data_IF_873952834458
#
_entry.id   IF_873952834458
#
_cell.length_a   1.000
_cell.length_b   1.000
_cell.length_c   1.000
_cell.angle_alpha   90.00
_cell.angle_beta   90.00
_cell.angle_gamma   90.00
#
_symmetry.space_group_name_H-M   'P 1'
#
loop_
_entity.id
_entity.type
_entity.pdbx_description
1 polymer ?
#
# COMPACT_ATOMS: atom_id res chain seq x y z
N UNK A 1 -15.25 6.03 11.30
CA UNK A 1 -14.17 4.82 11.39
C UNK A 1 -13.52 5.31 10.80
N UNK A 2 -12.21 5.02 11.49
CA UNK A 2 -10.69 5.26 10.57
C UNK A 2 -10.36 4.04 10.52
N UNK A 3 -9.58 3.24 9.20
CA UNK A 3 -8.79 2.57 8.96
C UNK A 3 -7.63 2.31 10.31
N UNK A 4 -7.39 1.68 11.54
CA UNK A 4 -6.53 1.09 12.03
C UNK A 4 -5.34 0.67 11.27
N UNK A 5 -4.35 1.83 10.61
CA UNK A 5 -3.20 1.41 9.99
C UNK A 5 -2.67 0.28 10.80
N UNK A 6 -2.58 0.57 11.95
CA UNK A 6 -1.52 -0.26 12.81
C UNK A 6 -1.81 -1.98 12.86
N UNK A 7 -3.10 -2.49 12.50
CA UNK A 7 -3.43 -3.68 12.19
C UNK A 7 -3.62 -4.14 10.99
N UNK A 8 -2.88 -3.33 10.16
CA UNK A 8 -2.80 -4.03 8.50
C UNK A 8 -1.28 -5.18 8.68
N UNK A 9 -1.54 -6.40 7.99
CA UNK A 9 -0.76 -6.90 7.82
C UNK A 9 0.88 -6.53 6.68
N UNK A 10 1.12 -7.66 6.36
CA UNK A 10 1.68 -7.55 4.78
C UNK A 10 1.08 -6.86 3.36
N UNK A 11 1.47 -6.31 2.72
CA UNK A 11 0.74 -6.11 1.45
C UNK A 11 1.40 -6.53 -0.11
N UNK A 12 0.83 -7.53 -1.08
CA UNK A 12 1.30 -7.94 -2.07
C UNK A 12 0.96 -6.82 -3.28
N UNK A 13 2.02 -6.22 -4.13
CA UNK A 13 1.89 -5.34 -5.30
C UNK A 13 2.19 -6.11 -6.53
N UNK A 14 1.24 -5.76 -7.09
CA UNK A 14 1.15 -6.50 -8.56
C UNK A 14 1.67 -5.59 -9.78
N UNK A 15 2.81 -5.56 -10.22
CA UNK A 15 3.12 -4.72 -11.37
C UNK A 15 2.71 -5.03 -12.82
N UNK A 16 2.38 -4.03 -13.27
CA UNK A 16 2.05 -3.33 -14.72
C UNK A 16 3.12 -4.85 -15.87
N UNK A 17 4.26 -4.64 -15.07
CA UNK A 17 5.11 -5.49 -16.32
C UNK A 17 5.43 -6.68 -15.63
N UNK A 18 4.57 -7.06 -14.82
CA UNK A 18 4.41 -8.83 -14.55
C UNK A 18 5.81 -8.78 -13.29
N UNK A 19 5.18 -9.48 -12.39
CA UNK A 19 6.21 -9.94 -10.84
C UNK A 19 5.16 -8.87 -9.62
N UNK A 20 5.54 -9.55 -8.47
CA UNK A 20 5.04 -8.99 -7.78
C UNK A 20 5.92 -8.72 -6.55
N UNK A 21 5.97 -7.64 -6.13
CA UNK A 21 6.21 -7.46 -4.65
C UNK A 21 5.82 -7.22 -3.21
N UNK A 22 6.48 -7.91 -2.22
CA UNK A 22 5.72 -7.86 -1.15
C UNK A 22 6.30 -6.51 -0.11
N UNK A 23 5.08 -6.37 0.78
CA UNK A 23 5.79 -4.69 0.59
C UNK A 23 5.23 -5.29 2.88
N UNK A 24 6.64 -5.07 3.26
CA UNK A 24 6.41 -5.63 4.53
C UNK A 24 5.24 -4.91 5.74
N UNK A 25 5.10 -4.72 6.71
CA UNK A 25 3.82 -4.59 7.90
C UNK A 25 4.34 -2.90 7.96
N UNK A 26 5.62 -2.67 7.98
CA UNK A 26 5.76 -1.27 8.49
C UNK A 26 5.71 -0.45 7.45
N UNK A 27 6.00 -0.86 6.28
CA UNK A 27 5.73 0.29 4.80
C UNK A 27 4.54 -0.34 4.70
N UNK A 28 3.55 -0.65 4.97
CA UNK A 28 2.33 -0.91 4.82
C UNK A 28 1.64 0.18 5.60
N UNK A 29 1.94 0.12 6.88
CA UNK A 29 1.33 1.29 8.23
C UNK A 29 1.69 2.57 7.35
N UNK A 30 3.34 2.95 7.21
CA UNK A 30 3.26 4.10 6.71
C UNK A 30 2.43 4.77 5.27
N UNK A 31 2.55 3.93 4.57
CA UNK A 31 1.67 4.42 3.31
C UNK A 31 0.55 4.33 3.59
N UNK A 32 -0.43 3.63 4.73
CA UNK A 32 -1.83 3.98 5.21
C UNK A 32 -1.54 4.98 5.66
N UNK A 33 -0.21 5.70 6.77
CA UNK A 33 -0.34 6.64 7.41
C UNK A 33 -0.53 8.03 6.70
N UNK A 34 0.42 8.06 5.42
CA UNK A 34 0.27 8.83 4.50
C UNK A 34 -0.93 9.40 3.64
N UNK A 35 -1.58 8.29 3.23
CA UNK A 35 -2.67 8.34 2.38
C UNK A 35 -3.72 8.95 3.69
N UNK A 36 -4.01 8.32 4.69
CA UNK A 36 -4.70 9.52 5.92
C UNK A 36 -4.42 11.38 5.78
N UNK A 37 -3.19 10.90 5.52
CA UNK A 37 -2.97 12.42 5.83
C UNK A 37 -3.35 13.31 4.68
N UNK A 38 -2.56 12.66 3.66
CA UNK A 38 -2.65 13.28 2.15
C UNK A 38 -4.57 13.11 1.92
N UNK A 39 -5.48 12.47 2.68
CA UNK A 39 -6.81 12.04 2.45
C UNK A 39 -6.73 11.47 0.98
N UNK A 40 -5.99 10.83 0.51
CA UNK A 40 -5.55 9.64 -0.33
C UNK A 40 -6.42 8.49 -0.45
N UNK A 41 -6.30 7.64 -1.23
CA UNK A 41 -6.49 6.73 -1.36
C UNK A 41 -4.84 5.92 -1.08
N UNK A 42 -4.53 4.35 -0.28
CA UNK A 42 -3.62 4.16 -0.14
C UNK A 42 -2.90 3.19 -1.87
N UNK A 43 -4.28 3.20 -2.66
CA UNK A 43 -2.90 2.57 -4.20
C UNK A 43 -2.57 3.84 -4.60
N UNK A 44 -2.97 5.12 -4.21
CA UNK A 44 -2.82 6.57 -4.98
C UNK A 44 -1.28 6.47 -4.43
N UNK A 45 -0.91 6.37 -3.08
CA UNK A 45 -0.11 6.77 -2.36
C UNK A 45 1.11 5.99 -3.23
N UNK A 46 0.90 4.32 -2.86
CA UNK A 46 1.91 3.69 -3.24
C UNK A 46 2.50 3.81 -5.02
N UNK A 47 1.20 4.11 -5.82
CA UNK A 47 1.79 4.88 -7.22
C UNK A 47 2.98 5.64 -6.98
N UNK A 48 2.87 6.58 -6.51
CA UNK A 48 2.98 8.11 -6.44
C UNK A 48 4.53 7.71 -5.65
N UNK A 49 4.72 7.22 -4.61
CA UNK A 49 5.88 6.71 -3.50
C UNK A 49 6.80 6.21 -3.90
N UNK A 50 6.10 4.62 -3.84
CA UNK A 50 6.75 3.04 -4.35
C UNK A 50 6.43 2.41 -5.53
N UNK A 51 6.17 2.43 -5.86
CA UNK A 51 5.69 1.26 -7.48
C UNK A 51 4.70 2.24 -8.25
N UNK A 52 5.13 2.75 -8.92
CA UNK A 52 4.03 3.89 -10.40
C UNK A 52 3.94 2.96 -11.27
N UNK A 53 4.14 1.51 -11.47
CA UNK A 53 3.95 0.47 -12.07
C UNK A 53 2.59 -0.12 -11.50
N UNK A 54 2.24 -0.42 -10.76
CA UNK A 54 0.93 -0.76 -9.85
C UNK A 54 -0.18 -0.87 -10.76
N UNK A 55 -0.21 -2.32 -10.71
CA UNK A 55 -1.31 -2.99 -11.40
C UNK A 55 -2.36 -3.15 -10.44
N UNK A 56 -2.23 -4.06 -9.27
CA UNK A 56 -2.92 -4.11 -8.06
C UNK A 56 -2.47 -4.27 -6.71
N UNK A 57 -3.14 -3.95 -5.87
CA UNK A 57 -2.74 -4.03 -4.37
C UNK A 57 -3.75 -4.84 -3.99
N UNK A 58 -3.11 -6.24 -3.04
CA UNK A 58 -3.80 -6.90 -2.14
C UNK A 58 -3.16 -7.04 -0.91
N UNK A 59 -4.29 -6.43 0.37
CA UNK A 59 -3.56 -7.12 1.92
C UNK A 59 -3.55 -8.21 2.47
N UNK A 60 -2.94 -8.60 2.87
CA UNK A 60 -2.76 -9.50 3.88
C UNK A 60 -2.84 -9.63 5.41
N UNK A 61 -4.00 -9.94 5.79
CA UNK A 61 -3.97 -10.02 7.43
C UNK A 61 -3.71 -11.08 8.31
#
# INVERSE_FOLDING_TARGET
MGIDCESLGTMIVYLKEGGTVEIDHEKTVEACKLAMEQGKSMDEVIRETLYPGIKLMRLRF
#
